data_IF_569533972112
#
_entry.id   IF_569533972112
#
_cell.length_a   1.000
_cell.length_b   1.000
_cell.length_c   1.000
_cell.angle_alpha   90.00
_cell.angle_beta   90.00
_cell.angle_gamma   90.00
#
_symmetry.space_group_name_H-M   'P 1'
#
loop_
_entity.id
_entity.type
_entity.pdbx_description
1 polymer ?
#
# COMPACT_ATOMS: atom_id res chain seq x y z
N UNK A 1 14.51 -8.47 -59.16
CA UNK A 1 13.04 -8.07 -57.94
C UNK A 1 14.02 -7.63 -56.99
N UNK A 2 13.68 -5.99 -57.13
CA UNK A 2 13.85 -5.09 -56.03
C UNK A 2 13.09 -5.48 -54.31
N UNK A 3 14.00 -6.03 -53.30
CA UNK A 3 13.64 -5.44 -52.04
C UNK A 3 13.15 -4.49 -51.88
N UNK A 4 12.13 -3.45 -51.78
CA UNK A 4 11.87 -2.05 -50.99
C UNK A 4 12.18 -2.58 -48.94
N UNK A 5 12.83 -1.88 -48.69
CA UNK A 5 13.30 -1.69 -47.54
C UNK A 5 11.61 -1.56 -46.95
N UNK A 6 11.17 -2.28 -45.82
CA UNK A 6 9.89 -1.83 -44.77
C UNK A 6 10.29 -0.49 -44.26
N UNK A 7 9.73 0.83 -43.91
CA UNK A 7 9.85 1.83 -42.92
C UNK A 7 9.57 0.84 -41.66
N UNK A 8 10.80 0.63 -41.06
CA UNK A 8 10.68 0.58 -39.31
C UNK A 8 9.68 1.41 -38.73
N UNK A 9 8.50 0.65 -38.22
CA UNK A 9 8.12 1.72 -37.52
C UNK A 9 8.64 1.56 -36.33
N UNK A 10 9.51 3.14 -36.11
CA UNK A 10 9.39 3.84 -34.60
C UNK A 10 8.03 3.77 -34.14
N UNK A 11 8.00 2.95 -33.28
CA UNK A 11 7.17 2.99 -32.23
C UNK A 11 7.59 4.48 -31.51
N UNK A 12 7.05 5.29 -31.70
CA UNK A 12 7.30 6.59 -31.18
C UNK A 12 7.22 6.11 -29.37
N UNK A 13 8.33 6.24 -28.31
CA UNK A 13 7.80 6.73 -26.99
C UNK A 13 6.95 6.99 -26.59
N UNK A 14 5.81 6.64 -25.55
CA UNK A 14 4.86 7.20 -25.10
C UNK A 14 5.27 9.05 -24.75
N UNK A 15 4.60 9.73 -25.28
CA UNK A 15 5.30 11.05 -25.09
C UNK A 15 5.47 11.47 -22.87
N UNK A 16 5.28 10.53 -22.17
CA UNK A 16 5.40 10.65 -21.07
C UNK A 16 6.90 10.16 -20.99
N UNK A 17 7.83 9.77 -21.66
CA UNK A 17 9.19 8.98 -21.02
C UNK A 17 10.09 10.68 -21.86
N UNK A 18 10.04 11.64 -22.00
CA UNK A 18 10.99 12.55 -22.49
C UNK A 18 11.40 13.24 -21.31
N UNK A 19 12.89 12.40 -21.34
CA UNK A 19 13.98 12.49 -20.32
C UNK A 19 14.18 13.83 -19.85
N UNK A 20 14.20 15.31 -20.42
CA UNK A 20 14.63 16.41 -20.42
C UNK A 20 13.32 16.89 -19.99
N UNK A 21 12.14 16.24 -19.92
CA UNK A 21 11.02 17.41 -19.05
C UNK A 21 10.91 16.42 -17.76
N UNK A 22 10.98 15.60 -17.63
CA UNK A 22 11.13 14.80 -16.39
C UNK A 22 12.27 15.13 -15.22
N UNK A 23 11.56 15.51 -14.40
CA UNK A 23 12.75 16.27 -12.91
C UNK A 23 13.24 15.35 -12.68
N UNK A 24 14.27 15.03 -11.39
CA UNK A 24 15.14 13.87 -11.27
C UNK A 24 13.70 13.39 -9.73
N UNK A 25 13.57 13.82 -9.65
CA UNK A 25 12.76 13.25 -8.67
C UNK A 25 11.53 12.23 -9.28
N UNK A 26 10.66 12.81 -10.58
CA UNK A 26 10.03 12.07 -10.86
C UNK A 26 10.53 10.64 -11.62
N UNK A 27 11.88 11.27 -12.49
CA UNK A 27 12.46 9.80 -12.84
C UNK A 27 13.28 8.47 -11.60
N UNK A 28 13.28 9.19 -10.35
CA UNK A 28 13.90 7.98 -9.80
C UNK A 28 12.62 7.58 -9.49
N UNK A 29 11.28 8.19 -9.14
CA UNK A 29 10.12 7.40 -8.89
C UNK A 29 9.75 6.17 -9.94
N UNK A 30 9.67 6.69 -11.37
CA UNK A 30 9.41 5.41 -12.64
C UNK A 30 10.49 4.50 -12.77
N UNK A 31 11.36 4.87 -12.74
CA UNK A 31 12.57 3.50 -12.22
C UNK A 31 12.52 3.06 -11.38
N UNK A 32 12.28 3.07 -10.04
CA UNK A 32 12.32 2.65 -9.06
C UNK A 32 11.14 1.89 -9.20
N UNK A 33 9.59 2.11 -9.22
CA UNK A 33 8.58 1.69 -9.85
C UNK A 33 8.62 0.06 -10.88
N UNK A 34 9.14 0.70 -11.73
CA UNK A 34 10.11 -0.58 -13.06
C UNK A 34 10.99 -1.66 -11.99
N UNK A 35 12.06 -1.25 -11.39
CA UNK A 35 12.87 -1.96 -11.19
C UNK A 35 12.06 -3.23 -9.90
N UNK A 36 11.33 -2.24 -9.42
CA UNK A 36 10.78 -2.58 -7.98
C UNK A 36 9.23 -4.07 -8.93
N UNK A 37 8.83 -3.72 -10.13
CA UNK A 37 7.88 -4.70 -10.55
C UNK A 37 8.76 -5.92 -10.57
N UNK A 38 10.07 -6.53 -10.63
CA UNK A 38 10.57 -7.71 -10.89
C UNK A 38 10.72 -8.18 -9.21
N UNK A 39 10.55 -7.42 -8.58
CA UNK A 39 10.07 -7.75 -7.12
C UNK A 39 9.06 -8.28 -6.29
N UNK A 40 8.78 -9.53 -5.91
CA UNK A 40 7.65 -9.79 -5.43
C UNK A 40 6.80 -9.54 -4.01
N UNK A 41 7.55 -8.45 -3.63
CA UNK A 41 6.93 -8.30 -2.25
C UNK A 41 6.92 -6.55 -2.03
N UNK A 42 8.61 -6.30 -2.64
CA UNK A 42 8.88 -4.88 -1.76
C UNK A 42 7.64 -3.99 -3.29
N UNK A 43 7.32 -2.87 -2.29
CA UNK A 43 6.77 -1.45 -3.17
C UNK A 43 7.22 -1.28 -3.88
N UNK A 44 7.09 -0.05 -4.99
CA UNK A 44 7.20 0.70 -4.94
C UNK A 44 8.39 1.71 -4.23
N UNK A 45 7.98 2.46 -3.44
CA UNK A 45 8.32 3.32 -2.23
C UNK A 45 9.70 2.50 -1.49
N UNK A 46 9.76 1.46 -1.07
CA UNK A 46 10.37 0.71 -0.14
C UNK A 46 11.65 0.15 -1.14
N UNK A 47 11.51 0.01 -2.26
CA UNK A 47 12.58 -0.83 -3.40
C UNK A 47 13.74 -0.11 -3.25
N UNK A 48 14.82 0.21 -2.32
CA UNK A 48 15.92 0.48 -2.67
C UNK A 48 15.87 2.06 -2.30
N UNK A 49 15.17 2.40 -1.29
CA UNK A 49 14.79 3.87 -0.74
C UNK A 49 16.27 4.60 -0.46
N UNK A 50 17.10 3.77 0.38
CA UNK A 50 18.21 4.26 0.82
C UNK A 50 18.97 4.89 -0.09
N UNK A 51 19.28 3.92 -1.59
CA UNK A 51 20.23 4.63 -2.59
C UNK A 51 19.40 5.49 -3.22
N UNK A 52 18.36 5.33 -3.83
CA UNK A 52 17.13 6.22 -4.11
C UNK A 52 17.52 8.08 -3.51
N UNK A 53 17.64 8.08 -2.22
CA UNK A 53 17.97 9.14 -1.22
C UNK A 53 19.09 9.71 -2.04
N UNK A 54 20.16 8.95 -1.81
CA UNK A 54 21.84 8.80 -2.19
C UNK A 54 21.70 9.87 -3.78
N UNK A 55 20.61 9.46 -4.68
CA UNK A 55 21.43 10.24 -6.27
C UNK A 55 20.46 11.59 -6.45
N UNK A 56 21.76 12.40 -6.67
CA UNK A 56 21.40 13.96 -6.88
C UNK A 56 21.79 14.44 -8.09
N UNK A 57 21.63 15.58 -8.45
CA UNK A 57 21.62 16.20 -9.28
C UNK A 57 22.94 16.46 -9.64
N UNK A 58 23.88 16.69 -8.34
CA UNK A 58 25.37 16.95 -8.71
C UNK A 58 25.79 15.48 -8.99
N UNK A 59 25.27 14.32 -9.24
CA UNK A 59 26.12 12.79 -9.61
C UNK A 59 25.42 13.14 -10.98
N UNK A 60 24.75 13.51 -11.51
CA UNK A 60 24.67 13.69 -12.85
C UNK A 60 25.65 14.73 -14.09
N UNK A 61 26.48 15.10 -13.57
CA UNK A 61 27.76 15.84 -14.01
C UNK A 61 28.86 14.92 -13.92
N UNK A 62 29.13 13.94 -13.32
CA UNK A 62 30.27 12.83 -13.42
C UNK A 62 30.23 12.02 -14.60
N UNK A 63 31.34 11.60 -14.66
CA UNK A 63 31.48 10.43 -15.74
C UNK A 63 30.56 9.01 -15.68
N UNK A 64 30.15 8.76 -16.80
CA UNK A 64 29.34 7.80 -16.51
C UNK A 64 29.50 6.43 -16.34
N UNK A 65 30.94 5.89 -16.01
CA UNK A 65 31.92 5.14 -15.34
C UNK A 65 31.59 4.94 -13.93
N UNK A 66 30.86 6.09 -13.56
CA UNK A 66 30.90 6.60 -11.57
C UNK A 66 29.40 6.20 -11.63
N UNK A 67 28.90 5.69 -12.70
CA UNK A 67 27.61 5.61 -12.10
C UNK A 67 26.83 4.35 -12.12
N UNK A 68 27.72 3.33 -12.58
CA UNK A 68 28.17 2.16 -12.09
C UNK A 68 28.58 1.69 -11.34
N UNK A 69 27.80 0.96 -10.34
CA UNK A 69 27.88 0.72 -8.59
C UNK A 69 28.23 -0.86 -8.61
N UNK A 70 29.68 -1.28 -9.01
CA UNK A 70 30.50 -2.61 -8.99
C UNK A 70 30.10 -3.63 -7.80
N UNK A 71 29.40 -4.66 -8.02
CA UNK A 71 28.77 -5.62 -7.31
C UNK A 71 27.04 -5.05 -7.14
N UNK A 72 26.63 -4.24 -7.19
CA UNK A 72 25.53 -3.86 -7.20
C UNK A 72 24.56 -3.59 -8.66
N UNK A 73 23.56 -4.55 -9.00
CA UNK A 73 23.11 -4.09 -10.73
C UNK A 73 21.82 -3.25 -10.12
N UNK A 74 21.28 -3.11 -8.87
CA UNK A 74 20.12 -2.75 -8.48
C UNK A 74 20.40 -1.14 -8.33
N UNK A 75 21.71 -0.82 -7.79
CA UNK A 75 21.80 0.83 -7.53
C UNK A 75 22.88 1.31 -9.22
N UNK A 76 23.19 0.23 -10.00
CA UNK A 76 23.75 0.79 -11.25
C UNK A 76 22.41 0.82 -12.64
N UNK A 77 21.17 0.29 -12.02
CA UNK A 77 20.16 0.40 -12.53
C UNK A 77 19.71 1.59 -12.38
N UNK A 78 19.45 1.82 -11.02
CA UNK A 78 18.86 3.24 -10.93
C UNK A 78 19.38 3.96 -11.10
N UNK A 79 20.83 4.33 -11.00
CA UNK A 79 21.48 5.48 -11.63
C UNK A 79 21.33 5.77 -12.66
N UNK A 80 21.86 4.89 -13.76
CA UNK A 80 21.53 4.97 -15.12
C UNK A 80 19.78 5.18 -15.18
N UNK A 81 18.92 4.84 -15.23
CA UNK A 81 17.80 5.20 -15.58
C UNK A 81 18.03 6.58 -15.34
N UNK A 82 17.63 7.13 -14.08
CA UNK A 82 17.89 8.60 -13.35
C UNK A 82 18.81 9.84 -14.18
N UNK A 83 20.28 9.23 -14.82
CA UNK A 83 20.87 10.02 -14.95
C UNK A 83 21.51 10.06 -16.93
N UNK A 84 21.03 9.30 -17.43
CA UNK A 84 21.21 8.62 -18.53
C UNK A 84 20.04 8.71 -19.13
N UNK A 85 19.93 9.50 -20.52
CA UNK A 85 18.47 9.23 -21.28
C UNK A 85 18.67 8.36 -21.86
N UNK A 86 19.40 7.81 -22.65
CA UNK A 86 19.08 6.30 -23.32
C UNK A 86 19.23 5.45 -22.11
N UNK A 87 19.48 4.68 -20.84
CA UNK A 87 19.73 4.57 -19.46
C UNK A 87 17.66 4.61 -19.23
N UNK A 88 17.60 5.45 -19.67
CA UNK A 88 15.88 5.86 -18.71
C UNK A 88 14.80 5.50 -19.72
N UNK A 89 15.43 6.02 -21.16
CA UNK A 89 14.77 4.76 -22.60
C UNK A 89 14.70 3.68 -22.38
N UNK A 90 16.10 3.21 -21.93
CA UNK A 90 15.68 1.54 -21.95
C UNK A 90 14.90 0.97 -20.76
N UNK A 91 15.11 1.72 -19.62
CA UNK A 91 14.45 1.16 -18.75
C UNK A 91 12.92 1.11 -18.71
N UNK A 92 12.66 2.45 -19.19
CA UNK A 92 10.76 2.38 -19.43
C UNK A 92 10.44 1.62 -20.70
N UNK A 93 11.40 0.65 -21.99
CA UNK A 93 10.66 -0.35 -22.33
C UNK A 93 10.54 -1.53 -21.54
N UNK A 94 10.98 -1.81 -20.45
CA UNK A 94 10.79 -2.91 -19.80
C UNK A 94 9.35 -3.55 -19.41
N UNK A 95 8.60 -2.69 -18.42
CA UNK A 95 7.54 -3.12 -18.51
C UNK A 95 6.78 -1.72 -18.65
N UNK A 96 5.75 -1.65 -19.02
CA UNK A 96 4.50 -0.31 -19.50
C UNK A 96 3.78 -0.71 -18.20
N UNK A 97 3.29 1.16 -18.41
CA UNK A 97 2.56 1.71 -17.20
C UNK A 97 1.34 1.34 -16.66
N UNK A 98 0.91 0.50 -17.48
CA UNK A 98 -0.58 -0.20 -17.09
C UNK A 98 -0.26 -1.56 -16.66
N UNK A 99 0.69 -2.25 -17.21
CA UNK A 99 1.53 -3.41 -15.94
C UNK A 99 2.19 -3.55 -14.93
N UNK A 100 2.55 -2.30 -14.94
CA UNK A 100 3.24 -1.64 -13.61
C UNK A 100 2.20 -1.53 -12.58
N UNK A 101 1.49 -0.98 -12.86
CA UNK A 101 -0.06 -0.41 -12.00
C UNK A 101 -1.09 -1.78 -11.23
N UNK A 102 -1.09 -2.69 -12.37
CA UNK A 102 -1.41 -4.10 -11.68
C UNK A 102 -0.43 -5.17 -10.91
N UNK A 103 0.61 -4.80 -11.22
CA UNK A 103 1.61 -5.40 -10.63
C UNK A 103 1.64 -4.79 -8.53
N UNK A 104 2.00 -3.63 -8.70
CA UNK A 104 1.46 -2.62 -7.89
C UNK A 104 0.23 -3.13 -6.96
N UNK A 105 -1.07 -3.57 -7.69
CA UNK A 105 -2.40 -3.61 -6.81
C UNK A 105 -1.81 -5.18 -6.53
N UNK A 106 -1.77 -6.04 -7.22
CA UNK A 106 -1.32 -7.22 -6.59
C UNK A 106 -0.24 -7.47 -5.49
N UNK A 107 0.67 -6.68 -5.58
CA UNK A 107 1.52 -6.45 -4.35
C UNK A 107 0.72 -6.39 -2.95
N UNK A 108 -0.07 -4.74 -3.16
CA UNK A 108 -0.64 -4.16 -2.26
C UNK A 108 -1.61 -5.10 -1.88
N UNK A 109 -2.70 -6.05 -2.39
CA UNK A 109 -3.29 -6.92 -2.51
C UNK A 109 -2.94 -7.85 -0.96
N UNK A 110 -1.74 -8.60 -1.71
CA UNK A 110 -1.12 -9.49 -0.95
C UNK A 110 -0.47 -9.53 -0.03
N UNK A 111 -0.41 -7.92 0.50
CA UNK A 111 0.64 -7.58 1.58
C UNK A 111 -0.75 -7.20 2.82
N UNK A 112 -2.07 -6.28 2.24
CA UNK A 112 -2.56 -6.84 3.09
C UNK A 112 -3.20 -8.07 3.71
N UNK A 113 -3.68 -8.87 2.92
CA UNK A 113 -3.85 -9.98 3.37
C UNK A 113 -2.61 -10.85 3.98
N UNK A 114 -1.38 -10.43 4.09
CA UNK A 114 -0.44 -10.98 4.84
C UNK A 114 -0.94 -9.90 6.16
N UNK A 115 -1.33 -9.60 6.52
CA UNK A 115 -1.21 -8.50 7.72
C UNK A 115 -2.52 -8.92 8.70
N UNK A 116 -3.69 -9.07 7.80
CA UNK A 116 -4.68 -9.75 8.12
C UNK A 116 -4.92 -10.76 8.49
N UNK A 117 -4.19 -11.69 7.50
CA UNK A 117 -3.79 -13.12 8.10
C UNK A 117 -2.92 -13.47 9.46
N UNK A 118 -1.87 -12.49 9.42
CA UNK A 118 -0.89 -12.31 11.00
C UNK A 118 -1.99 -11.66 11.89
N UNK A 119 -2.98 -10.77 11.91
CA UNK A 119 -4.15 -10.44 13.06
C UNK A 119 -4.90 -11.47 13.25
N UNK A 120 -5.24 -12.64 12.31
CA UNK A 120 -6.37 -13.32 12.46
C UNK A 120 -5.47 -14.94 13.51
N UNK A 121 -4.82 -14.61 13.25
CA UNK A 121 -3.57 -15.76 13.75
C UNK A 121 -3.84 -15.27 15.01
N UNK A 122 -3.23 -14.00 15.56
CA UNK A 122 -3.03 -13.57 16.97
C UNK A 122 -4.47 -13.61 17.21
N UNK A 123 -5.77 -13.14 16.74
CA UNK A 123 -6.94 -13.44 17.55
C UNK A 123 -7.54 -14.66 17.72
N UNK A 124 -6.49 -15.57 17.05
CA UNK A 124 -7.12 -17.17 16.88
C UNK A 124 -6.49 -17.96 18.22
N UNK A 125 -5.38 -17.37 18.27
CA UNK A 125 -3.74 -17.71 20.13
C UNK A 125 -4.66 -17.41 20.66
N UNK A 126 -5.38 -16.26 20.99
CA UNK A 126 -5.86 -16.06 22.15
C UNK A 126 -7.32 -16.74 22.69
N UNK A 127 -8.09 -17.32 21.78
CA UNK A 127 -9.12 -18.45 22.15
C UNK A 127 -9.18 -20.15 22.69
N UNK A 128 -7.51 -20.18 21.85
CA UNK A 128 -6.74 -21.67 22.63
C UNK A 128 -6.11 -21.48 23.72
N UNK A 129 -6.59 -23.00 24.54
CA UNK A 129 -6.18 -23.48 25.68
C UNK A 129 -4.90 -22.92 26.39
N UNK A 130 -3.89 -22.88 25.66
CA UNK A 130 -2.44 -22.55 25.55
C UNK A 130 -2.57 -21.39 25.80
N UNK A 131 -3.04 -20.00 25.41
CA UNK A 131 -3.06 -18.63 25.24
C UNK A 131 -3.12 -18.56 27.31
N UNK A 132 -3.45 -19.22 27.97
CA UNK A 132 -3.02 -18.91 29.57
C UNK A 132 -1.32 -17.78 29.88
N UNK A 133 -0.63 -18.47 28.76
CA UNK A 133 1.24 -18.14 29.01
C UNK A 133 1.17 -16.36 28.70
N UNK A 134 -0.05 -16.02 27.84
CA UNK A 134 0.24 -14.23 27.06
C UNK A 134 0.09 -13.29 27.96
N UNK A 135 0.79 -12.75 28.17
CA UNK A 135 0.93 -11.49 28.70
C UNK A 135 -0.51 -10.49 27.93
N UNK A 136 -1.86 -9.88 28.32
CA UNK A 136 -2.55 -9.29 27.55
C UNK A 136 -1.47 -8.15 26.94
N UNK A 137 -0.56 -7.21 27.70
CA UNK A 137 0.24 -5.95 26.96
C UNK A 137 0.81 -6.68 25.97
N UNK A 138 1.62 -7.87 25.63
CA UNK A 138 1.84 -8.60 24.47
C UNK A 138 1.09 -8.93 23.64
N UNK A 139 0.20 -9.10 23.51
CA UNK A 139 -1.19 -9.09 23.06
C UNK A 139 -1.45 -7.89 21.93
N UNK A 140 -1.89 -6.87 22.65
CA UNK A 140 -2.11 -5.00 22.22
C UNK A 140 -1.14 -5.27 21.92
N UNK A 141 0.55 -5.26 22.08
CA UNK A 141 1.51 -4.95 21.20
C UNK A 141 1.51 -5.37 19.97
N UNK A 142 0.75 -6.64 19.73
CA UNK A 142 1.10 -7.35 18.10
C UNK A 142 0.44 -6.20 17.20
N UNK A 143 -1.11 -6.48 17.84
CA UNK A 143 -2.19 -6.04 17.35
C UNK A 143 -1.74 -4.62 16.91
N UNK A 144 -1.51 -3.55 17.88
CA UNK A 144 -0.97 -1.90 17.30
C UNK A 144 -0.15 -2.23 16.21
N UNK A 145 0.96 -3.50 16.52
CA UNK A 145 2.28 -3.56 14.74
C UNK A 145 1.36 -4.05 13.85
N UNK A 146 0.86 -4.71 14.03
CA UNK A 146 -0.29 -5.32 13.00
C UNK A 146 -1.24 -3.88 12.05
N UNK A 147 -1.83 -3.02 13.14
CA UNK A 147 -2.06 -2.03 12.56
C UNK A 147 -1.66 -0.83 12.38
N UNK A 148 -0.48 -0.66 12.69
CA UNK A 148 0.95 0.31 12.03
C UNK A 148 1.30 -0.16 10.68
N UNK A 149 1.61 -1.10 10.63
CA UNK A 149 1.79 -1.96 9.18
C UNK A 149 0.64 -1.56 8.37
N UNK A 150 -0.64 -2.09 8.37
CA UNK A 150 -1.76 -1.80 7.68
C UNK A 150 -1.75 0.29 7.18
N UNK A 151 -1.62 0.66 8.21
CA UNK A 151 -1.51 2.22 8.08
C UNK A 151 -0.54 2.36 7.12
N UNK A 152 1.09 1.79 6.99
CA UNK A 152 1.86 2.08 6.18
C UNK A 152 1.16 1.80 4.86
N UNK A 153 1.04 0.39 4.43
CA UNK A 153 0.20 0.01 3.21
C UNK A 153 -0.99 0.93 2.51
N UNK A 154 -1.53 1.31 3.60
CA UNK A 154 -3.03 2.63 3.20
C UNK A 154 -1.99 3.94 3.02
N UNK A 155 -0.90 4.30 3.45
CA UNK A 155 0.01 5.61 3.23
C UNK A 155 0.32 5.63 1.72
N UNK A 156 1.29 4.01 1.30
CA UNK A 156 2.06 3.56 0.42
C UNK A 156 0.48 3.46 -1.05
N UNK A 157 -0.89 3.37 -0.44
CA UNK A 157 -1.90 3.33 -1.63
C UNK A 157 -1.42 4.55 -2.17
N UNK A 158 -2.30 5.31 -1.07
CA UNK A 158 -2.35 7.11 -0.93
C UNK A 158 -1.42 7.87 -2.20
N UNK A 159 -0.33 7.44 -1.67
CA UNK A 159 0.97 7.67 -2.75
C UNK A 159 1.03 7.41 -4.17
N UNK A 160 0.43 5.73 -4.00
CA UNK A 160 0.51 5.34 -5.81
C UNK A 160 -0.93 6.02 -5.90
N UNK A 161 -1.79 6.16 -5.62
CA UNK A 161 -3.10 7.35 -5.95
C UNK A 161 -2.64 8.70 -6.81
N UNK A 162 -1.88 9.27 -5.85
CA UNK A 162 -1.04 10.59 -6.23
C UNK A 162 -0.63 11.08 -7.10
N UNK A 163 0.08 9.97 -7.50
CA UNK A 163 1.12 10.04 -8.63
C UNK A 163 0.65 8.76 -9.90
N UNK A 164 -0.17 7.92 -9.89
CA UNK A 164 -0.42 7.52 -11.28
C UNK A 164 -1.42 7.44 -11.61
N UNK A 165 -1.58 7.82 -13.07
CA UNK A 165 -2.97 8.22 -14.01
C UNK A 165 -3.17 7.24 -14.46
N UNK A 166 -2.70 5.84 -14.29
CA UNK A 166 -3.08 4.73 -14.62
C UNK A 166 -3.51 3.54 -13.68
N UNK A 167 -4.64 2.98 -13.33
CA UNK A 167 -4.74 1.97 -12.64
C UNK A 167 -5.45 1.92 -11.05
N UNK A 168 -5.56 3.82 -10.63
CA UNK A 168 -6.34 4.42 -9.30
C UNK A 168 -7.44 3.46 -9.32
N UNK A 169 -8.42 2.97 -9.76
CA UNK A 169 -9.37 2.17 -9.67
C UNK A 169 -9.89 1.24 -9.32
N UNK A 170 -8.32 0.19 -9.54
CA UNK A 170 -7.86 -1.16 -8.77
C UNK A 170 -7.15 -1.06 -7.41
N UNK A 171 -6.61 0.52 -7.68
CA UNK A 171 -5.87 0.75 -5.86
C UNK A 171 -6.79 1.13 -5.49
N UNK A 172 -8.00 2.05 -5.60
CA UNK A 172 -8.97 2.25 -4.89
C UNK A 172 -10.02 0.59 -4.14
N UNK A 173 -10.23 0.01 -5.05
CA UNK A 173 -10.51 -0.86 -4.84
C UNK A 173 -9.90 -1.85 -3.68
N UNK A 174 -8.62 -2.23 -3.86
CA UNK A 174 -8.00 -2.41 -2.88
C UNK A 174 -7.88 -1.92 -1.68
N UNK A 175 -7.95 -0.59 -1.48
CA UNK A 175 -8.40 0.21 -0.39
C UNK A 175 -9.14 -0.22 0.19
N UNK A 176 -10.70 -0.30 -0.73
CA UNK A 176 -12.10 -0.79 -0.31
C UNK A 176 -12.00 -1.76 0.23
N UNK A 177 -11.42 -2.57 -0.12
CA UNK A 177 -11.56 -4.65 0.40
C UNK A 177 -10.72 -4.57 1.50
N UNK A 178 -9.31 -3.30 1.56
CA UNK A 178 -9.02 -3.34 3.31
C UNK A 178 -9.87 -2.61 4.68
N UNK A 179 -10.51 -1.44 3.98
CA UNK A 179 -11.46 -1.35 4.96
C UNK A 179 -12.42 -2.03 5.32
N UNK A 180 -13.14 -2.93 4.21
CA UNK A 180 -14.40 -3.52 4.62
C UNK A 180 -13.47 -5.11 5.56
N UNK A 181 -12.10 -5.30 5.03
CA UNK A 181 -11.86 -6.54 6.03
C UNK A 181 -11.58 -6.44 7.58
N UNK A 182 -10.99 -4.59 7.60
CA UNK A 182 -11.05 -3.80 8.77
C UNK A 182 -12.15 -3.64 10.16
N UNK A 183 -13.24 -2.88 8.91
CA UNK A 183 -14.76 -3.33 9.66
C UNK A 183 -15.27 -4.95 10.00
N UNK A 184 -14.70 -6.01 9.04
CA UNK A 184 -15.24 -6.85 9.36
C UNK A 184 -14.97 -7.85 10.78
N UNK A 185 -13.49 -7.05 10.83
CA UNK A 185 -12.44 -7.01 11.98
C UNK A 185 -12.49 -6.46 13.18
N UNK A 186 -13.82 -6.16 13.48
CA UNK A 186 -14.46 -5.30 14.70
C UNK A 186 -14.85 -5.86 15.86
N UNK A 187 -14.46 -6.86 15.69
CA UNK A 187 -14.52 -7.57 17.26
C UNK A 187 -14.02 -8.01 18.23
N UNK A 188 -14.58 -7.59 19.62
CA UNK A 188 -13.86 -7.31 20.74
C UNK A 188 -13.27 -8.56 20.98
N UNK A 189 -11.47 -8.53 20.84
CA UNK A 189 -10.79 -9.50 21.83
C UNK A 189 -10.66 -9.05 22.68
N UNK A 190 -11.69 -10.01 24.05
CA UNK A 190 -11.52 -9.82 25.47
C UNK A 190 -10.29 -10.18 25.74
N UNK A 191 -9.73 -9.32 26.21
CA UNK A 191 -8.48 -9.88 27.54
C UNK A 191 -9.18 -10.34 29.05
N UNK A 192 -10.27 -10.33 29.18
CA UNK A 192 -10.84 -11.11 30.45
C UNK A 192 -10.99 -12.70 29.92
N UNK A 193 -10.97 -12.82 28.71
CA UNK A 193 -10.51 -15.05 28.78
C UNK A 193 -9.26 -14.87 29.00
N UNK A 194 -8.25 -14.44 29.33
CA UNK A 194 -7.26 -14.61 29.51
C UNK A 194 -6.63 -14.46 31.10
N UNK A 195 -7.40 -13.76 31.80
CA UNK A 195 -7.23 -13.45 33.48
C UNK A 195 -8.74 -13.94 33.97
N UNK A 196 -8.82 -15.54 34.41
CA UNK A 196 -10.14 -16.18 34.91
C UNK A 196 -10.78 -15.19 36.10
N UNK A 197 -10.79 -14.09 36.20
CA UNK A 197 -11.37 -13.20 37.66
C UNK A 197 -12.60 -12.27 36.64
N UNK A 198 -13.83 -12.74 36.59
CA UNK A 198 -14.58 -11.42 36.35
C UNK A 198 -14.89 -10.15 37.04
N UNK A 199 -13.89 -9.90 38.09
CA UNK A 199 -14.26 -8.74 39.49
C UNK A 199 -13.06 -7.93 39.53
N UNK A 200 -12.09 -7.96 38.83
CA UNK A 200 -11.08 -7.12 38.90
C UNK A 200 -10.12 -6.68 37.45
N UNK A 201 -11.18 -5.41 37.08
CA UNK A 201 -10.53 -4.20 36.67
C UNK A 201 -11.53 -3.51 35.34
N UNK A 202 -12.11 -2.42 35.90
CA UNK A 202 -12.69 -1.62 34.80
C UNK A 202 -12.75 -0.93 34.03
N UNK A 203 -11.51 -1.54 32.89
CA UNK A 203 -11.21 -1.35 31.92
C UNK A 203 -11.06 -2.73 30.91
N UNK A 204 -12.21 -2.44 30.36
CA UNK A 204 -12.24 -3.44 29.10
C UNK A 204 -11.24 -2.94 28.36
N UNK A 205 -9.88 -3.32 27.86
CA UNK A 205 -9.33 -3.34 26.73
C UNK A 205 -9.74 -4.13 26.03
N UNK A 206 -10.83 -3.89 24.96
CA UNK A 206 -11.45 -4.48 23.70
C UNK A 206 -10.12 -4.15 23.36
N UNK A 207 -9.27 -4.39 22.73
CA UNK A 207 -8.56 -4.02 21.08
C UNK A 207 -8.97 -4.51 19.97
N UNK A 208 -9.82 -4.55 19.18
CA UNK A 208 -9.70 -5.07 18.14
C UNK A 208 -9.13 -4.48 17.10
N UNK A 209 -8.91 -4.67 15.76
CA UNK A 209 -8.34 -4.09 14.61
C UNK A 209 -8.78 -2.76 14.34
N UNK A 210 -9.93 -2.49 14.52
CA UNK A 210 -11.07 -1.56 13.97
C UNK A 210 -10.29 -0.16 15.11
N UNK A 211 -10.55 -0.90 16.46
CA UNK A 211 -10.19 0.09 17.49
C UNK A 211 -8.73 0.78 18.02
N UNK A 212 -7.65 0.01 17.00
CA UNK A 212 -6.42 0.25 16.95
C UNK A 212 -6.37 1.12 15.60
N UNK A 213 -6.73 1.26 14.59
CA UNK A 213 -6.73 1.79 13.52
C UNK A 213 -7.92 3.30 13.49
N UNK A 214 -8.66 3.46 14.25
CA UNK A 214 -10.04 4.24 13.96
C UNK A 214 -10.13 4.91 15.26
N UNK A 215 -10.60 4.14 15.81
CA UNK A 215 -11.19 4.83 17.20
C UNK A 215 -10.40 4.83 18.32
N UNK A 216 -9.48 4.37 18.72
CA UNK A 216 -7.99 4.73 19.36
C UNK A 216 -6.85 4.42 18.70
N UNK A 217 -6.34 5.09 17.56
CA UNK A 217 -5.32 5.23 17.01
C UNK A 217 -3.59 5.68 18.25
N UNK A 218 -2.76 4.88 18.05
CA UNK A 218 -1.53 5.58 18.68
C UNK A 218 -1.18 6.73 18.27
N UNK A 219 -1.04 7.84 19.20
CA UNK A 219 -0.93 9.42 18.62
C UNK A 219 0.06 9.53 18.05
N UNK A 220 0.83 8.61 17.61
CA UNK A 220 1.89 8.70 16.79
C UNK A 220 1.75 8.10 15.04
N UNK A 221 0.88 7.81 15.06
CA UNK A 221 -0.05 7.22 14.02
C UNK A 221 -1.03 8.14 13.09
N UNK A 222 -0.62 8.69 11.55
CA UNK A 222 -1.34 9.22 11.04
C UNK A 222 -2.83 8.27 10.75
N UNK A 223 -4.27 9.71 10.70
CA UNK A 223 -5.54 8.72 10.44
C UNK A 223 -5.19 8.79 8.69
N UNK A 224 -4.25 7.47 8.21
CA UNK A 224 -4.47 7.78 6.62
C UNK A 224 -5.86 7.37 6.31
N UNK A 225 -6.27 6.38 6.93
CA UNK A 225 -7.51 5.61 6.69
C UNK A 225 -8.46 6.34 6.21
N UNK A 226 -8.80 7.64 6.76
CA UNK A 226 -10.14 8.48 6.19
C UNK A 226 -9.60 9.54 5.12
N UNK A 227 -8.38 9.98 5.29
CA UNK A 227 -7.54 10.56 3.93
C UNK A 227 -7.97 9.63 3.08
N UNK A 228 -7.66 7.68 2.74
CA UNK A 228 -7.95 6.74 2.27
C UNK A 228 -9.44 7.05 1.29
N UNK A 229 -10.73 7.14 2.40
CA UNK A 229 -12.10 7.08 2.29
C UNK A 229 -12.40 8.43 1.05
N UNK A 230 -11.86 9.50 1.49
CA UNK A 230 -11.57 10.81 1.03
C UNK A 230 -11.45 10.86 -0.62
N UNK A 231 -9.89 10.25 -0.63
CA UNK A 231 -9.82 10.04 -1.92
C UNK A 231 -10.23 8.95 -2.76
N UNK A 232 -10.43 7.65 -1.83
CA UNK A 232 -11.78 6.89 -3.26
C UNK A 232 -13.31 7.30 -3.31
N UNK A 233 -13.44 8.30 -2.49
CA UNK A 233 -14.52 9.11 -3.07
C UNK A 233 -14.68 9.60 -4.13
N UNK A 234 -13.47 10.42 -4.23
CA UNK A 234 -12.92 11.34 -5.28
C UNK A 234 -12.96 10.55 -6.24
N UNK A 235 -12.03 9.44 -6.48
CA UNK A 235 -12.02 8.28 -7.49
C UNK A 235 -12.97 7.75 -7.99
N UNK A 236 -13.54 7.26 -7.54
CA UNK A 236 -14.81 6.37 -7.92
C UNK A 236 -15.93 6.44 -6.69
N UNK A 237 -16.43 6.98 -6.37
CA UNK A 237 -17.78 7.11 -6.10
C UNK A 237 -18.71 6.10 -5.57
N UNK A 238 -18.76 5.40 -7.12
CA UNK A 238 -19.65 3.90 -7.02
C UNK A 238 -19.04 3.13 -6.87
N UNK A 239 -17.33 2.98 -6.71
CA UNK A 239 -16.92 1.63 -5.34
C UNK A 239 -17.81 1.65 -4.22
N UNK A 240 -17.65 3.16 -3.42
CA UNK A 240 -17.51 2.93 -1.94
C UNK A 240 -19.13 2.77 -2.39
N UNK A 241 -20.04 2.92 -3.37
CA UNK A 241 -21.47 3.09 -2.89
C UNK A 241 -21.85 1.24 -2.94
N UNK A 242 -20.94 0.72 -4.52
CA UNK A 242 -20.99 -1.12 -4.22
C UNK A 242 -20.52 -1.38 -2.77
N UNK A 243 -19.44 -0.96 -1.62
CA UNK A 243 -19.67 -1.78 -0.81
C UNK A 243 -20.29 -1.21 0.07
N UNK A 244 -20.72 0.14 0.33
CA UNK A 244 -22.23 0.28 0.93
C UNK A 244 -23.30 -0.22 0.90
N UNK A 245 -23.78 -0.96 0.00
CA UNK A 245 -24.73 -1.67 -0.32
C UNK A 245 -24.67 -3.27 0.16
N UNK A 246 -23.27 -4.22 0.03
CA UNK A 246 -22.87 -4.88 0.48
C UNK A 246 -22.88 -5.27 2.10
N UNK A 247 -22.43 -4.26 2.34
CA UNK A 247 -22.67 -3.74 4.62
C UNK A 247 -23.92 -4.07 4.81
N UNK A 248 -25.06 -3.31 3.71
CA UNK A 248 -26.88 -3.35 3.93
C UNK A 248 -27.06 -4.88 3.42
N UNK A 249 -26.69 -5.84 3.05
CA UNK A 249 -26.94 -6.97 2.47
C UNK A 249 -27.39 -7.65 3.94
N UNK A 250 -28.53 -8.43 3.78
CA UNK A 250 -29.45 -8.98 4.62
C UNK A 250 -28.60 -10.29 5.74
N UNK A 251 -27.63 -10.98 5.24
CA UNK A 251 -26.44 -12.31 5.57
C UNK A 251 -25.13 -11.54 6.43
N UNK A 252 -24.95 -10.02 5.56
CA UNK A 252 -24.51 -8.99 6.73
C UNK A 252 -24.45 -8.61 8.46
N UNK A 253 -23.77 -8.86 9.15
CA UNK A 253 -24.08 -8.31 10.21
C UNK A 253 -23.83 -6.77 10.49
N UNK A 254 -25.46 -6.46 10.92
CA UNK A 254 -25.27 -4.69 10.74
C UNK A 254 -24.34 -3.89 11.60
N UNK A 255 -23.56 -4.15 12.45
CA UNK A 255 -22.58 -3.74 13.25
C UNK A 255 -21.29 -3.14 12.17
N UNK A 256 -21.06 -4.17 10.70
CA UNK A 256 -20.05 -3.65 9.92
C UNK A 256 -20.91 -2.40 8.76
N UNK A 257 -21.66 -2.50 8.73
CA UNK A 257 -21.80 -1.51 8.04
C UNK A 257 -22.58 0.09 8.58
N UNK A 258 -23.01 -0.12 10.45
CA UNK A 258 -22.94 1.11 11.25
C UNK A 258 -21.41 1.35 11.34
N UNK A 259 -20.09 0.38 11.39
CA UNK A 259 -19.04 0.93 11.99
C UNK A 259 -18.35 1.16 10.42
N UNK A 260 -18.45 1.02 8.58
CA UNK A 260 -18.63 1.63 7.77
C UNK A 260 -18.93 3.16 7.28
N UNK A 261 -20.74 3.09 8.15
CA UNK A 261 -20.78 4.71 7.99
C UNK A 261 -20.48 5.55 9.06
N UNK A 262 -19.95 5.36 10.36
CA UNK A 262 -19.42 6.05 11.22
C UNK A 262 -17.87 6.47 10.61
N UNK A 263 -17.15 5.13 9.57
CA UNK A 263 -15.91 5.80 9.33
C UNK A 263 -15.97 6.94 8.67
N UNK A 264 -17.33 6.49 7.16
CA UNK A 264 -17.65 7.65 6.33
C UNK A 264 -18.19 9.01 6.85
N UNK A 265 -18.93 9.12 7.70
CA UNK A 265 -18.69 10.44 8.94
C UNK A 265 -17.61 11.08 8.86
N UNK A 266 -16.90 10.32 10.00
CA UNK A 266 -15.61 10.72 10.06
C UNK A 266 -14.98 11.99 9.30
N UNK A 267 -14.78 10.70 7.90
CA UNK A 267 -14.24 11.04 6.68
C UNK A 267 -14.64 12.30 5.91
N UNK A 268 -16.13 12.49 6.35
CA UNK A 268 -16.84 13.72 5.67
C UNK A 268 -17.42 13.31 4.42
N UNK A 269 -17.23 12.09 3.87
CA UNK A 269 -17.55 11.61 2.87
C UNK A 269 -19.37 11.24 2.71
N UNK A 270 -19.95 11.92 1.92
CA UNK A 270 -21.57 11.23 1.87
C UNK A 270 -21.89 10.18 0.95
N UNK A 271 -22.10 9.06 1.45
CA UNK A 271 -22.41 8.07 0.90
C UNK A 271 -23.89 7.64 0.99
#
# INVERSE_FOLDING_TARGET
MSVSPEPSSERSLPPDTNFNSTSLDQRKRDVRDILSSFDVNDLPSEYCSDICIRITNEQSTRPNSEWTVFGDLRATMLTWGVHDSDGWTFINKWIPKKIRAQLFCEKLQRRFQREFDGYDKIANSINEPEAQSQSPAHVSSRIAQAAGKINSLVAEALLDLDFRSVGQKHTARVLLEAIEEICMRSRNISPALLEGDPLTSGMELEISLYDALIRRPPATTPMVILEALTRVSDISPGLLQALKIRFEAPDIPSTYGQRFHELCTQAGVVL
#
